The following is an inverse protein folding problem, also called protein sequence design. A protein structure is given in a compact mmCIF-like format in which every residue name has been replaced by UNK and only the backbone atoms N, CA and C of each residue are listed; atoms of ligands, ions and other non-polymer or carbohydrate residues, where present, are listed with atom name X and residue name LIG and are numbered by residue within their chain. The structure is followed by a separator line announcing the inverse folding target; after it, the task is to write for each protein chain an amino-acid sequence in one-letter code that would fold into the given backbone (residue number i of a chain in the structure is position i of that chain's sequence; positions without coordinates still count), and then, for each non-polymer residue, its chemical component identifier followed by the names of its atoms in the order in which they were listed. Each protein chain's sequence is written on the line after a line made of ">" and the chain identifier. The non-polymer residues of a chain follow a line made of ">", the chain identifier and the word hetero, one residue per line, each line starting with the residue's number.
data_IF_265994797880
#
_entry.id   IF_265994797880
#
_cell.length_a   1.000
_cell.length_b   1.000
_cell.length_c   1.000
_cell.angle_alpha   90.00
_cell.angle_beta   90.00
_cell.angle_gamma   90.00
#
_symmetry.space_group_name_H-M   'P 1'
#
loop_
_entity.id
_entity.type
_entity.pdbx_description
1 polymer ?
#
# COMPACT_ATOMS: atom_id res chain seq x y z
N UNK A 1 -10.62 -34.00 20.23
CA UNK A 1 -11.68 -32.73 19.67
C UNK A 1 -11.11 -31.28 20.78
N UNK A 2 -10.39 -30.47 20.36
CA UNK A 2 -9.53 -29.84 21.04
C UNK A 2 -10.84 -28.01 20.76
N UNK A 3 -11.54 -27.60 21.16
CA UNK A 3 -12.36 -26.23 21.27
C UNK A 3 -11.44 -25.13 20.48
N UNK A 4 -11.77 -24.44 19.40
CA UNK A 4 -11.26 -23.45 19.09
C UNK A 4 -11.49 -22.27 20.66
N UNK A 5 -10.32 -21.85 20.90
CA UNK A 5 -10.07 -21.11 22.08
C UNK A 5 -10.40 -19.63 22.33
N UNK A 6 -11.73 -19.27 20.85
CA UNK A 6 -11.51 -17.78 20.84
C UNK A 6 -13.74 -17.80 20.55
N UNK A 7 -13.77 -16.49 21.44
CA UNK A 7 -15.11 -16.43 21.50
C UNK A 7 -16.25 -16.22 19.98
N UNK A 8 -17.07 -17.09 19.81
CA UNK A 8 -17.83 -16.61 18.68
C UNK A 8 -18.51 -15.29 18.49
N UNK A 9 -17.89 -14.04 19.07
CA UNK A 9 -17.60 -12.46 18.40
C UNK A 9 -16.53 -12.23 17.48
N UNK A 10 -15.64 -13.31 17.36
CA UNK A 10 -14.67 -13.32 16.51
C UNK A 10 -14.70 -14.02 15.34
N UNK A 11 -15.68 -14.76 14.95
CA UNK A 11 -16.44 -15.58 13.59
C UNK A 11 -16.91 -14.00 13.07
N UNK A 12 -17.89 -13.12 13.58
CA UNK A 12 -18.49 -12.09 13.00
C UNK A 12 -17.17 -10.43 12.28
N UNK A 13 -16.16 -11.12 12.86
CA UNK A 13 -15.14 -10.09 12.54
C UNK A 13 -14.14 -10.57 11.38
N UNK A 14 -14.53 -11.76 10.85
CA UNK A 14 -13.82 -12.71 9.86
C UNK A 14 -14.57 -11.81 8.17
N UNK A 15 -15.99 -11.42 8.49
CA UNK A 15 -16.22 -10.55 6.94
C UNK A 15 -16.43 -8.95 6.73
N UNK A 16 -15.80 -7.83 8.12
CA UNK A 16 -15.07 -7.07 7.66
C UNK A 16 -14.14 -6.53 7.00
N UNK A 17 -13.34 -7.21 5.67
CA UNK A 17 -12.95 -6.70 5.00
C UNK A 17 -13.46 -5.79 4.24
N UNK A 18 -12.80 -4.30 3.46
CA UNK A 18 -13.44 -3.92 2.36
C UNK A 18 -13.70 -4.26 1.18
N UNK A 19 -15.09 -4.04 0.93
CA UNK A 19 -15.93 -4.68 0.27
C UNK A 19 -15.32 -4.29 -1.45
N UNK A 20 -14.44 -4.75 -2.18
CA UNK A 20 -14.58 -4.32 -3.54
C UNK A 20 -15.45 -4.40 -4.23
N UNK A 21 -16.42 -3.22 -4.98
CA UNK A 21 -17.57 -3.96 -5.34
C UNK A 21 -17.65 -3.58 -6.57
N UNK A 22 -16.65 -2.45 -7.57
CA UNK A 22 -16.50 -2.73 -8.78
C UNK A 22 -14.87 -2.03 -9.25
N UNK A 23 -14.03 -2.69 -9.86
CA UNK A 23 -12.97 -2.61 -10.50
C UNK A 23 -12.18 -0.90 -10.37
N UNK A 24 -13.56 0.09 -10.93
CA UNK A 24 -12.89 1.34 -11.17
C UNK A 24 -13.42 1.93 -9.40
N UNK A 25 -14.12 1.35 -8.63
CA UNK A 25 -14.16 2.07 -6.83
C UNK A 25 -12.71 1.63 -6.62
N UNK A 26 -12.08 0.55 -7.01
CA UNK A 26 -11.03 0.03 -5.91
C UNK A 26 -9.99 0.78 -6.65
N UNK A 27 -9.29 1.10 -7.99
CA UNK A 27 -8.50 1.93 -9.28
C UNK A 27 -8.77 3.25 -8.32
N UNK A 28 -9.91 3.83 -8.25
CA UNK A 28 -9.98 5.15 -7.69
C UNK A 28 -9.70 5.32 -6.37
N UNK A 29 -9.82 4.26 -5.00
CA UNK A 29 -9.71 4.39 -3.59
C UNK A 29 -7.72 3.95 -3.67
N UNK A 30 -6.94 3.31 -4.69
CA UNK A 30 -6.04 3.08 -4.36
C UNK A 30 -4.93 4.17 -4.75
N UNK A 31 -5.64 4.90 -5.73
CA UNK A 31 -5.13 6.29 -6.55
C UNK A 31 -5.02 7.34 -4.91
N UNK A 32 -5.84 7.46 -4.19
CA UNK A 32 -6.14 7.65 -2.82
C UNK A 32 -5.04 7.34 -2.29
N UNK A 33 -4.52 6.18 -2.08
CA UNK A 33 -3.44 5.93 -0.93
C UNK A 33 -2.29 6.28 -1.62
N UNK A 34 -1.97 6.00 -2.78
CA UNK A 34 -1.08 6.18 -3.99
C UNK A 34 -0.68 7.79 -3.38
N UNK A 35 -1.62 8.84 -3.98
CA UNK A 35 -1.61 10.34 -3.52
C UNK A 35 -0.64 10.53 -2.51
N UNK A 36 -1.16 9.35 -1.04
CA UNK A 36 -0.89 9.89 0.14
C UNK A 36 0.50 9.17 0.24
N UNK A 37 1.19 8.39 -0.46
CA UNK A 37 2.61 7.76 -0.17
C UNK A 37 3.51 8.60 -1.12
N UNK A 38 2.66 9.05 -1.99
CA UNK A 38 3.65 10.44 -2.97
C UNK A 38 3.88 11.54 -2.39
N UNK A 39 2.63 12.21 -1.31
CA UNK A 39 2.72 13.48 -0.39
C UNK A 39 4.13 12.97 0.22
N UNK A 40 4.17 12.08 0.83
CA UNK A 40 4.67 11.54 2.06
C UNK A 40 6.30 11.23 1.40
N UNK A 41 6.72 11.11 0.26
CA UNK A 41 8.09 10.40 -0.60
C UNK A 41 8.12 11.91 -0.75
N UNK A 42 7.76 13.07 -1.47
CA UNK A 42 8.14 14.35 -2.20
C UNK A 42 8.70 15.13 -0.66
N UNK A 43 8.39 15.03 0.56
CA UNK A 43 8.52 15.44 1.85
C UNK A 43 9.55 14.74 2.48
N UNK A 44 10.24 14.01 1.68
CA UNK A 44 11.80 13.37 2.06
C UNK A 44 12.60 14.30 1.93
N UNK A 45 13.90 14.89 2.69
CA UNK A 45 15.21 15.64 2.59
C UNK A 45 15.52 14.63 1.37
N UNK A 46 16.38 15.49 0.66
CA UNK A 46 17.01 14.66 -0.78
C UNK A 46 18.74 14.07 0.24
N UNK A 47 19.30 14.53 1.33
CA UNK A 47 20.23 14.06 2.22
C UNK A 47 19.79 12.96 3.10
N UNK A 48 18.69 12.93 3.01
CA UNK A 48 17.77 11.42 3.57
C UNK A 48 17.57 10.07 2.93
N UNK A 49 17.96 10.62 1.15
CA UNK A 49 17.01 9.08 0.48
C UNK A 49 17.47 8.03 0.78
N UNK A 50 18.93 8.01 1.07
CA UNK A 50 19.67 6.67 1.79
C UNK A 50 19.56 6.61 3.18
N UNK A 51 19.29 7.22 3.84
CA UNK A 51 19.41 6.89 5.34
C UNK A 51 18.86 5.55 5.94
N UNK A 52 19.29 5.09 6.33
CA UNK A 52 18.75 3.54 7.39
C UNK A 52 18.43 3.31 8.80
N UNK A 53 17.70 3.09 9.30
CA UNK A 53 17.41 3.55 11.36
C UNK A 53 19.07 2.05 11.56
N UNK A 54 19.07 0.92 11.03
CA UNK A 54 20.08 0.14 11.02
C UNK A 54 20.55 -0.62 9.59
N UNK A 55 21.67 -1.46 9.50
CA UNK A 55 22.40 -2.00 8.23
C UNK A 55 21.22 -2.82 7.59
N UNK A 56 19.89 -3.10 8.45
CA UNK A 56 19.33 -4.31 8.11
C UNK A 56 17.66 -3.74 7.22
N UNK A 57 17.73 -2.33 7.75
CA UNK A 57 16.64 -1.59 7.79
C UNK A 57 16.61 -1.04 5.97
N UNK A 58 15.52 -1.04 5.47
CA UNK A 58 15.42 -0.23 3.98
C UNK A 58 15.74 0.94 4.23
N UNK A 59 16.12 1.79 3.37
CA UNK A 59 16.16 2.98 2.99
C UNK A 59 14.69 3.54 2.33
N UNK A 60 14.32 4.64 2.02
CA UNK A 60 13.40 5.35 1.78
C UNK A 60 13.26 5.02 0.21
N UNK A 61 14.79 5.21 -0.20
CA UNK A 61 14.43 4.54 -2.10
C UNK A 61 14.06 2.96 -1.77
N UNK A 62 14.28 2.29 -1.24
CA UNK A 62 13.67 1.05 -1.27
C UNK A 62 12.60 0.65 -0.64
N UNK A 63 11.65 1.42 0.45
CA UNK A 63 10.81 1.51 0.73
C UNK A 63 9.84 1.38 -0.48
N UNK A 64 9.71 2.73 -1.24
CA UNK A 64 9.58 2.97 -2.42
C UNK A 64 9.52 1.74 -3.38
N UNK A 65 10.41 1.93 -3.64
CA UNK A 65 10.89 0.25 -4.82
C UNK A 65 9.85 -0.51 -4.72
N UNK A 66 9.93 -1.31 -3.37
CA UNK A 66 9.56 -2.28 -2.89
C UNK A 66 7.63 -2.42 -3.15
N UNK A 67 7.45 -1.49 -3.05
CA UNK A 67 5.98 -0.70 -2.66
C UNK A 67 5.27 -0.86 -3.99
N UNK A 68 6.39 -0.24 -4.87
CA UNK A 68 5.87 -0.66 -6.33
C UNK A 68 6.26 -1.73 -7.19
N UNK A 69 7.41 -2.70 -6.63
CA UNK A 69 7.69 -4.29 -6.86
C UNK A 69 6.51 -4.70 -6.38
N UNK A 70 6.21 -4.85 -5.47
CA UNK A 70 4.91 -5.65 -4.78
C UNK A 70 4.06 -5.56 -5.79
N UNK A 71 3.16 -4.32 -5.98
CA UNK A 71 1.79 -4.25 -6.49
C UNK A 71 1.95 -4.38 -7.81
N UNK A 72 3.53 -4.42 -8.68
CA UNK A 72 3.33 -5.27 -9.89
C UNK A 72 3.37 -6.32 -10.16
N UNK A 73 4.18 -7.02 -9.14
CA UNK A 73 4.09 -8.38 -8.89
C UNK A 73 3.29 -9.08 -8.06
N UNK A 74 2.36 -8.74 -7.44
CA UNK A 74 0.93 -9.18 -6.79
C UNK A 74 -0.44 -8.86 -7.13
N UNK A 75 -0.49 -7.94 -7.41
CA UNK A 75 -1.77 -7.46 -7.54
C UNK A 75 -2.14 -6.41 -8.87
N UNK A 76 -1.19 -6.19 -9.92
CA UNK A 76 -1.61 -5.35 -10.87
C UNK A 76 -0.95 -6.60 -12.38
N UNK A 77 0.12 -6.19 -12.93
CA UNK A 77 0.25 -6.90 -14.31
C UNK A 77 0.49 -8.32 -14.33
N UNK A 78 1.02 -9.47 -12.79
CA UNK A 78 0.67 -10.29 -12.54
C UNK A 78 -0.55 -10.99 -13.10
N UNK A 79 -1.57 -10.70 -12.30
CA UNK A 79 -2.71 -10.44 -12.29
C UNK A 79 -3.50 -10.20 -13.76
N UNK A 80 -3.05 -9.85 -14.47
CA UNK A 80 -3.40 -9.62 -15.75
C UNK A 80 -3.02 -11.19 -16.73
N UNK A 81 -1.51 -11.15 -16.10
CA UNK A 81 -0.93 -12.66 -17.04
C UNK A 81 -1.59 -13.34 -16.53
N UNK A 82 -2.49 -13.76 -15.83
CA UNK A 82 -2.85 -14.43 -15.19
C UNK A 82 -2.16 -15.98 -14.08
N UNK A 83 -0.54 -15.31 -14.14
CA UNK A 83 0.44 -15.32 -13.43
C UNK A 83 1.03 -14.84 -12.31
N UNK A 84 1.36 -14.91 -11.48
CA UNK A 84 2.44 -14.17 -10.17
C UNK A 84 3.46 -13.76 -10.79
N UNK A 85 4.18 -12.98 -10.85
CA UNK A 85 5.89 -12.35 -10.98
C UNK A 85 6.35 -12.40 -9.64
N UNK A 86 7.61 -12.38 -10.00
CA UNK A 86 8.93 -13.05 -8.71
C UNK A 86 8.57 -10.86 -8.62
N UNK A 87 8.53 -10.59 -7.68
CA UNK A 87 8.99 -9.19 -7.19
C UNK A 87 10.33 -8.89 -7.61
N UNK A 88 10.82 -7.75 -7.98
CA UNK A 88 12.06 -6.76 -7.83
C UNK A 88 12.92 -6.87 -6.64
N UNK A 89 14.07 -7.36 -6.19
CA UNK A 89 14.54 -7.35 -4.71
C UNK A 89 15.52 -6.36 -4.82
N UNK A 90 16.13 -6.71 -5.93
CA UNK A 90 17.31 -5.80 -6.16
C UNK A 90 17.26 -4.27 -6.52
N UNK A 91 17.33 -3.02 -5.63
CA UNK A 91 17.05 -1.85 -5.20
C UNK A 91 18.01 -1.31 -5.93
N UNK A 92 18.99 -1.50 -6.24
CA UNK A 92 20.43 -0.85 -6.43
C UNK A 92 20.06 -0.03 -7.91
N UNK A 93 19.64 -0.11 -8.59
CA UNK A 93 19.36 0.56 -9.99
C UNK A 93 18.01 1.74 -9.39
N UNK A 94 17.87 1.89 -8.44
CA UNK A 94 17.16 3.46 -8.22
C UNK A 94 18.48 4.35 -6.94
N UNK A 95 18.66 5.14 -7.97
CA UNK A 95 19.78 6.02 -7.38
C UNK A 95 19.48 7.11 -6.35
N UNK A 96 18.06 7.57 -6.56
CA UNK A 96 16.89 8.82 -5.79
C UNK A 96 15.86 8.51 -5.63
N UNK A 97 15.10 8.94 -5.00
CA UNK A 97 13.60 8.90 -4.21
C UNK A 97 12.78 9.43 -6.03
N UNK A 98 13.40 10.49 -6.67
CA UNK A 98 12.59 10.95 -8.02
C UNK A 98 12.36 9.22 -8.50
N UNK A 99 13.84 8.72 -8.65
CA UNK A 99 13.44 7.62 -9.41
C UNK A 99 12.51 6.54 -9.35
N UNK A 100 12.51 5.99 -7.80
CA UNK A 100 11.52 5.43 -7.20
C UNK A 100 10.25 5.78 -7.50
N UNK A 101 9.86 6.99 -7.54
CA UNK A 101 8.46 7.78 -7.45
C UNK A 101 8.16 7.71 -8.91
N UNK A 102 9.29 7.58 -9.65
CA UNK A 102 8.93 7.60 -11.35
C UNK A 102 8.41 6.12 -11.50
N UNK A 103 8.85 5.09 -10.75
CA UNK A 103 8.65 3.04 -10.99
C UNK A 103 7.43 3.38 -10.65
N UNK A 104 7.50 4.13 -9.60
CA UNK A 104 5.52 4.03 -8.62
C UNK A 104 4.56 4.60 -9.41
N UNK A 105 4.95 5.57 -10.31
CA UNK A 105 3.84 6.27 -11.04
C UNK A 105 3.74 5.08 -12.66
N UNK A 106 4.59 4.32 -12.95
CA UNK A 106 4.67 3.69 -14.04
C UNK A 106 3.80 2.37 -13.32
N UNK A 107 4.27 1.40 -12.69
CA UNK A 107 3.44 0.41 -12.00
C UNK A 107 2.80 0.72 -11.95
N UNK A 108 1.94 1.83 -11.25
CA UNK A 108 0.21 1.84 -10.49
C UNK A 108 -0.59 2.05 -12.22
N UNK A 109 0.08 3.01 -13.34
CA UNK A 109 -0.42 3.13 -14.41
C UNK A 109 -0.72 1.41 -14.96
N UNK A 110 0.16 0.64 -14.83
CA UNK A 110 -0.57 -0.77 -15.48
C UNK A 110 -1.37 -1.67 -14.97
N UNK A 111 -1.02 -1.00 -13.69
CA UNK A 111 -2.14 -1.93 -12.18
C UNK A 111 -3.35 -1.12 -12.59
N UNK A 112 -3.85 0.03 -12.68
CA UNK A 112 -4.67 0.46 -12.75
C UNK A 112 -5.49 0.47 -14.01
N UNK A 113 -5.31 0.30 -15.33
CA UNK A 113 -6.10 -0.02 -16.10
C UNK A 113 -6.59 -1.62 -16.22
N UNK A 114 -5.47 -2.42 -15.45
CA UNK A 114 -6.01 -3.55 -14.78
C UNK A 114 -7.35 -3.46 -14.39
N UNK A 115 -7.14 -2.86 -12.83
CA UNK A 115 -8.16 -3.09 -12.24
C UNK A 115 -9.64 -2.70 -12.50
N UNK A 116 -9.39 -1.20 -13.65
CA UNK A 116 -10.21 -0.37 -13.63
C UNK A 116 -11.31 -1.01 -14.94
N UNK A 117 -10.96 -2.65 -15.43
CA UNK A 117 -11.50 -3.66 -16.56
C UNK A 117 -12.15 -4.78 -15.63
N UNK A 118 -11.41 -4.72 -14.70
CA UNK A 118 -12.59 -6.04 -13.69
C UNK A 118 -14.06 -5.49 -13.59
N UNK A 119 -14.78 -6.65 -13.96
CA UNK A 119 -15.93 -6.42 -13.45
C UNK A 119 -16.72 -7.20 -12.31
N UNK A 120 -17.63 -7.29 -12.09
CA UNK A 120 -18.51 -7.25 -10.15
C UNK A 120 -17.89 -8.82 -10.59
N UNK A 121 -18.23 -9.98 -11.29
CA UNK A 121 -18.19 -11.68 -11.79
C UNK A 121 -16.93 -12.04 -11.90
N UNK A 122 -15.86 -10.88 -12.48
CA UNK A 122 -14.42 -11.23 -12.68
C UNK A 122 -13.75 -11.24 -11.30
N UNK A 123 -14.35 -10.07 -10.49
CA UNK A 123 -13.74 -10.01 -8.86
C UNK A 123 -14.53 -11.25 -7.67
N UNK A 124 -15.33 -11.91 -8.22
CA UNK A 124 -15.96 -13.09 -7.40
C UNK A 124 -15.01 -14.51 -8.10
N UNK A 125 -14.08 -13.99 -9.27
CA UNK A 125 -13.56 -15.44 -9.34
C UNK A 125 -12.31 -15.91 -8.39
N UNK A 126 -12.41 -17.06 -8.04
CA UNK A 126 -11.04 -18.14 -7.60
C UNK A 126 -9.57 -17.21 -8.34
N UNK A 127 -8.90 -17.13 -7.47
CA UNK A 127 -7.42 -17.08 -7.96
C UNK A 127 -6.74 -17.51 -7.20
N UNK A 128 -5.35 -18.62 -7.90
CA UNK A 128 -4.25 -18.82 -6.88
C UNK A 128 -3.47 -17.88 -6.43
N UNK A 129 -3.33 -18.05 -5.23
CA UNK A 129 -2.11 -17.46 -4.32
C UNK A 129 -0.30 -16.98 -4.91
N UNK A 130 0.35 -16.66 -5.06
CA UNK A 130 2.07 -17.60 -4.79
C UNK A 130 2.37 -18.26 -4.14
N UNK A 131 1.35 -18.49 -2.84
CA UNK A 131 1.68 -19.58 -1.81
C UNK A 131 0.75 -20.73 -2.26
N UNK A 132 0.03 -20.71 -2.81
CA UNK A 132 -0.91 -21.80 -3.94
C UNK A 132 -2.03 -21.73 -3.13
N UNK A 133 -2.21 -20.85 -2.29
CA UNK A 133 -3.87 -20.72 -1.66
C UNK A 133 -4.70 -20.18 -2.57
N UNK A 134 -6.25 -20.66 -2.87
CA UNK A 134 -7.18 -20.25 -3.45
C UNK A 134 -7.89 -19.82 -2.59
N UNK A 135 -8.35 -18.39 -3.18
CA UNK A 135 -9.55 -16.86 -2.73
C UNK A 135 -9.51 -16.50 -3.96
N UNK A 136 -11.17 -15.62 -3.45
CA UNK A 136 -11.68 -14.48 -4.12
C UNK A 136 -10.43 -13.43 -5.09
N UNK A 137 -10.86 -13.33 -5.87
CA UNK A 137 -10.09 -11.69 -6.20
C UNK A 137 -10.19 -10.41 -5.90
N UNK A 138 -11.62 -10.38 -5.10
CA UNK A 138 -11.37 -8.96 -4.23
C UNK A 138 -11.19 -9.00 -3.37
N UNK A 139 -10.71 -10.00 -2.95
CA UNK A 139 -10.51 -11.08 -1.34
C UNK A 139 -9.02 -10.36 -1.66
N UNK A 140 -8.06 -10.92 -2.64
CA UNK A 140 -6.39 -10.79 -2.74
C UNK A 140 -6.00 -9.62 -3.27
N UNK A 141 -7.01 -8.59 -3.97
CA UNK A 141 -6.80 -6.90 -4.08
C UNK A 141 -7.17 -6.20 -2.72
N UNK A 142 -7.75 -6.39 -1.88
CA UNK A 142 -7.91 -5.86 -0.79
C UNK A 142 -6.99 -5.89 0.22
N UNK A 143 -5.95 -6.93 0.02
CA UNK A 143 -4.49 -7.00 0.63
C UNK A 143 -3.66 -5.49 -0.13
N UNK A 144 -3.96 -5.27 -1.12
CA UNK A 144 -3.04 -4.36 -1.72
C UNK A 144 -2.87 -2.78 -0.70
N UNK A 145 -4.26 -2.24 -0.57
CA UNK A 145 -3.58 -1.00 0.43
C UNK A 145 -3.13 -1.17 1.33
N UNK A 146 -3.60 -2.49 2.35
CA UNK A 146 -2.94 -2.99 3.50
C UNK A 146 -1.20 -2.78 3.25
N UNK A 147 -0.98 -3.16 2.46
CA UNK A 147 0.63 -3.37 2.35
C UNK A 147 1.09 -2.00 1.98
N UNK A 148 0.46 -0.81 1.11
CA UNK A 148 1.06 -0.11 0.53
C UNK A 148 1.41 1.31 2.24
N UNK A 149 0.13 1.14 2.62
CA UNK A 149 -0.40 1.72 4.07
C UNK A 149 0.67 1.24 5.14
N UNK A 150 1.15 -0.08 5.12
CA UNK A 150 2.14 -0.98 5.76
C UNK A 150 3.68 0.27 5.51
N UNK A 151 3.85 -0.03 4.60
CA UNK A 151 5.26 0.50 4.09
C UNK A 151 5.32 1.62 4.35
N UNK A 152 4.34 2.12 3.87
CA UNK A 152 4.35 4.39 4.03
C UNK A 152 4.94 4.47 5.11
N UNK A 153 3.86 3.73 6.91
CA UNK A 153 4.29 4.33 7.70
C UNK A 153 5.66 4.71 8.26
N UNK A 154 6.21 3.46 7.63
CA UNK A 154 8.02 3.12 7.56
C UNK A 154 8.67 4.92 7.48
N UNK A 155 7.84 5.43 6.38
CA UNK A 155 8.27 6.70 5.62
C UNK A 155 7.84 7.57 6.87
N UNK A 156 7.06 7.62 7.23
CA UNK A 156 6.28 8.65 8.05
C UNK A 156 7.41 8.95 9.14
N UNK A 157 7.61 7.22 10.02
CA UNK A 157 8.20 7.36 11.20
C UNK A 157 9.82 7.82 11.11
N UNK A 158 10.56 7.17 10.15
CA UNK A 158 11.55 8.25 9.62
C UNK A 158 11.89 9.52 9.53
N UNK A 159 10.52 10.28 8.95
CA UNK A 159 10.44 11.47 9.35
C UNK A 159 10.33 11.92 10.86
N UNK A 160 9.41 11.07 11.44
CA UNK A 160 9.86 11.64 12.71
C UNK A 160 11.07 11.45 13.68
N UNK A 161 11.58 10.39 13.26
CA UNK A 161 12.52 10.52 14.12
C UNK A 161 14.02 11.49 13.45
N UNK A 162 13.64 11.84 12.19
CA UNK A 162 14.19 12.99 12.02
C UNK A 162 13.70 14.51 12.56
N UNK A 163 13.21 14.55 13.12
CA UNK A 163 12.43 15.79 13.93
C UNK A 163 11.51 16.75 12.89
N UNK A 164 11.16 16.31 11.73
CA UNK A 164 10.17 16.46 10.56
C UNK A 164 9.12 16.87 11.21
N UNK A 165 8.36 17.83 10.82
CA UNK A 165 6.53 17.94 11.31
C UNK A 165 5.67 16.67 10.40
N UNK A 166 4.83 16.99 11.35
CA UNK A 166 3.38 15.50 10.62
C UNK A 166 3.07 16.52 9.30
N UNK A 167 3.01 15.27 8.64
CA UNK A 167 1.92 15.72 6.94
C UNK A 167 0.45 15.44 7.59
N UNK A 168 -0.14 16.17 6.86
CA UNK A 168 -1.61 16.10 6.85
C UNK A 168 -2.34 15.50 5.84
N UNK A 169 -2.06 14.32 6.12
CA UNK A 169 -2.18 12.89 4.96
C UNK A 169 -3.81 12.70 4.78
N UNK A 170 -4.49 13.40 5.71
CA UNK A 170 -6.11 13.10 5.72
C UNK A 170 -6.96 14.43 5.96
N UNK A 171 -5.88 15.84 5.61
CA UNK A 171 -6.37 17.13 5.15
C UNK A 171 -6.14 17.79 6.51
N UNK A 172 -6.21 17.32 7.61
CA UNK A 172 -5.51 17.76 9.16
C UNK A 172 -4.34 17.10 9.63
N UNK A 173 -3.30 17.70 10.32
CA UNK A 173 -2.51 16.81 11.04
C UNK A 173 -3.18 17.21 12.41
N UNK A 174 -2.99 16.04 13.76
CA UNK A 174 -3.93 15.96 14.67
C UNK A 174 -3.49 17.05 15.63
N UNK A 175 -2.64 18.18 15.56
CA UNK A 175 -2.30 19.22 16.56
C UNK A 175 -3.56 20.40 15.34
N UNK A 176 -3.77 20.41 14.53
CA UNK A 176 -4.61 21.19 13.76
C UNK A 176 -5.81 20.68 13.96
N UNK A 177 -6.66 19.37 14.65
CA UNK A 177 -7.90 19.01 14.73
C UNK A 177 -7.66 18.97 16.24
N UNK A 178 -6.76 19.39 16.97
CA UNK A 178 -6.89 19.42 18.59
C UNK A 178 -6.74 21.08 18.33
N UNK A 179 -6.46 22.11 17.98
CA UNK A 179 -6.74 23.09 17.71
C UNK A 179 -8.45 23.57 17.37
N UNK A 180 -8.53 23.01 16.40
CA UNK A 180 -10.39 23.39 15.87
C UNK A 180 -11.53 23.18 16.88
N UNK A 181 -11.14 21.77 17.49
CA UNK A 181 -11.76 21.18 18.53
C UNK A 181 -11.80 21.85 20.07
N UNK A 182 -10.61 22.52 20.53
CA UNK A 182 -10.16 23.30 21.62
C UNK A 182 -10.84 24.62 21.60
N UNK A 183 -10.97 24.88 20.36
CA UNK A 183 -12.02 27.03 20.28
C UNK A 183 -13.19 26.63 20.25
N UNK A 184 -13.81 25.73 20.24
CA UNK A 184 -15.22 25.44 20.38
C UNK A 184 -15.91 25.41 21.41
N UNK A 185 -14.86 25.44 22.68
CA UNK A 185 -15.10 25.32 24.00
C UNK A 185 -15.32 26.60 24.67
#
# INVERSE_FOLDING_TARGET
>A
MFGSPWPPSFALLRDQHMEITSGAGFAKFMANVRKRTLDVANAIPPEKEGWRLSEDSWSPIEVLAHIGSIEHALWGASLRAGAPAEPVENFSSFATIASAIDYLKVTRRDSEDYWTSLTPEQLDTQIKTPTGHSMLLRRWLALAPEHEIHHRSFLHAYRKIWGLPSLPLYGLTFQQLKELTSSKT
#
